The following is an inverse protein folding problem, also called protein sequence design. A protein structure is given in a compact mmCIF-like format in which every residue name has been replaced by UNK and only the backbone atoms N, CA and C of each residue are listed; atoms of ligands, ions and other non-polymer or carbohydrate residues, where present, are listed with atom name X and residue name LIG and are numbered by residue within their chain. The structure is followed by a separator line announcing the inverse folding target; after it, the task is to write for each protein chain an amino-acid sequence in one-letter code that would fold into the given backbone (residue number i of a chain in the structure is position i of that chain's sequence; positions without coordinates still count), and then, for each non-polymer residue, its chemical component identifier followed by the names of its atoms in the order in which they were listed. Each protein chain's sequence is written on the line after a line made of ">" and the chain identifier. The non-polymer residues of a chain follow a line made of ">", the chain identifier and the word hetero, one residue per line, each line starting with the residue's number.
data_IF_391611493378
#
_entry.id   IF_391611493378
#
_cell.length_a   1.000
_cell.length_b   1.000
_cell.length_c   1.000
_cell.angle_alpha   90.00
_cell.angle_beta   90.00
_cell.angle_gamma   90.00
#
_symmetry.space_group_name_H-M   'P 1'
#
loop_
_entity.id
_entity.type
_entity.pdbx_description
1 polymer ?
#
# COMPACT_ATOMS: atom_id res chain seq x y z
N UNK A 1 -22.23 -42.08 6.74
CA UNK A 1 -22.22 -41.69 4.95
C UNK A 1 -21.96 -39.78 5.23
N UNK A 2 -22.49 -39.38 6.30
CA UNK A 2 -22.40 -38.66 6.72
C UNK A 2 -21.08 -37.51 7.10
N UNK A 3 -20.18 -38.37 7.83
CA UNK A 3 -18.99 -38.77 8.49
C UNK A 3 -18.20 -38.29 7.73
N UNK A 4 -17.95 -39.17 6.56
CA UNK A 4 -17.25 -39.30 5.44
C UNK A 4 -16.98 -38.87 4.47
N UNK A 5 -18.45 -37.72 4.14
CA UNK A 5 -18.56 -36.06 3.69
C UNK A 5 -18.03 -35.40 3.98
N UNK A 6 -18.02 -35.30 5.63
CA UNK A 6 -17.27 -34.31 5.94
C UNK A 6 -15.69 -34.54 6.23
N UNK A 7 -15.43 -35.44 5.91
CA UNK A 7 -14.30 -35.72 6.34
C UNK A 7 -13.55 -35.72 4.95
N UNK A 8 -13.98 -35.94 3.79
CA UNK A 8 -13.50 -35.69 2.27
C UNK A 8 -13.33 -34.24 2.25
N UNK A 9 -14.87 -32.99 2.59
CA UNK A 9 -14.63 -31.95 2.46
C UNK A 9 -13.30 -31.14 3.07
N UNK A 10 -12.98 -31.68 4.62
CA UNK A 10 -12.40 -31.41 5.18
C UNK A 10 -10.85 -31.60 4.90
N UNK A 11 -10.57 -32.59 4.19
CA UNK A 11 -8.60 -33.13 3.74
C UNK A 11 -9.06 -32.35 2.15
N UNK A 12 -9.84 -32.22 1.55
CA UNK A 12 -10.00 -31.74 0.09
C UNK A 12 -9.26 -29.77 0.41
N UNK A 13 -10.11 -29.51 1.86
CA UNK A 13 -9.46 -27.82 2.22
C UNK A 13 -8.04 -28.08 2.54
N UNK A 14 -7.82 -28.64 3.26
CA UNK A 14 -6.04 -28.94 3.53
C UNK A 14 -5.38 -29.04 2.91
N UNK A 15 -5.64 -29.62 1.15
CA UNK A 15 -5.15 -29.57 0.21
C UNK A 15 -4.79 -28.45 -0.18
N UNK A 16 -5.88 -27.69 0.01
CA UNK A 16 -6.14 -26.55 -0.70
C UNK A 16 -4.79 -25.27 -0.33
N UNK A 17 -5.01 -25.58 0.71
CA UNK A 17 -4.36 -24.88 1.68
C UNK A 17 -2.54 -25.12 1.77
N UNK A 18 -1.65 -25.68 0.63
CA UNK A 18 -0.42 -26.31 0.60
C UNK A 18 0.17 -25.99 -1.03
N UNK A 19 -1.14 -25.14 -1.38
CA UNK A 19 -0.13 -24.90 -2.73
C UNK A 19 0.76 -23.74 -3.12
N UNK A 20 1.56 -22.84 -1.80
CA UNK A 20 2.01 -22.15 -1.82
C UNK A 20 3.59 -22.75 -2.40
N UNK A 21 4.42 -22.25 -3.63
CA UNK A 21 5.75 -23.07 -3.18
C UNK A 21 6.69 -21.98 -2.63
N UNK A 22 8.14 -22.62 -2.27
CA UNK A 22 9.16 -21.93 -1.33
C UNK A 22 9.10 -21.00 -1.86
N UNK A 23 9.60 -20.66 -3.84
CA UNK A 23 9.72 -19.33 -4.04
C UNK A 23 8.20 -18.03 -3.71
N UNK A 24 7.27 -18.90 -3.75
CA UNK A 24 6.34 -17.91 -2.87
C UNK A 24 6.21 -17.33 -1.73
N UNK A 25 6.60 -18.33 -0.66
CA UNK A 25 6.84 -18.14 0.76
C UNK A 25 8.06 -17.11 1.01
N UNK A 26 9.42 -17.33 0.02
CA UNK A 26 10.27 -16.43 0.11
C UNK A 26 9.86 -14.89 -0.45
N UNK A 27 8.86 -14.75 -1.26
CA UNK A 27 8.89 -13.50 -2.43
C UNK A 27 7.62 -12.90 -1.00
N UNK A 28 6.63 -13.64 -0.49
CA UNK A 28 6.10 -13.36 0.52
C UNK A 28 7.26 -11.94 1.84
N UNK A 29 7.83 -13.33 2.16
CA UNK A 29 8.70 -12.66 3.57
C UNK A 29 9.38 -11.32 2.72
N UNK A 30 10.12 -11.38 1.69
CA UNK A 30 11.10 -10.25 1.05
C UNK A 30 9.95 -9.29 1.17
N UNK A 31 8.38 -9.33 0.90
CA UNK A 31 7.87 -8.16 0.69
C UNK A 31 7.77 -7.48 2.08
N UNK A 32 7.01 -8.41 2.64
CA UNK A 32 6.98 -7.82 4.11
C UNK A 32 8.11 -7.44 5.01
N UNK A 33 9.49 -7.86 4.63
CA UNK A 33 10.93 -7.30 5.25
C UNK A 33 10.32 -5.96 4.65
N UNK A 34 10.44 -5.74 3.68
CA UNK A 34 10.55 -4.53 2.92
C UNK A 34 9.67 -3.69 3.44
N UNK A 35 8.34 -4.00 3.50
CA UNK A 35 7.34 -3.08 4.08
C UNK A 35 7.45 -2.63 5.34
N UNK A 36 8.46 -3.24 5.94
CA UNK A 36 8.58 -3.02 7.53
C UNK A 36 10.21 -2.11 7.48
N UNK A 37 10.49 -1.89 5.88
CA UNK A 37 11.85 -1.00 6.13
C UNK A 37 13.26 -1.41 6.59
N UNK A 38 13.34 -3.21 6.34
CA UNK A 38 14.54 -3.63 6.62
C UNK A 38 15.00 -4.23 5.76
N UNK A 39 14.44 -4.14 4.09
CA UNK A 39 15.28 -3.83 3.35
C UNK A 39 15.32 -3.42 2.57
N UNK A 40 17.19 -2.75 2.31
CA UNK A 40 17.42 -1.35 1.01
C UNK A 40 17.15 -1.97 -0.14
N UNK A 41 16.45 -0.84 -0.76
CA UNK A 41 15.83 -0.78 -2.43
C UNK A 41 16.37 -0.11 -3.18
N UNK A 42 16.81 -0.55 -4.60
CA UNK A 42 16.87 1.18 -5.68
C UNK A 42 15.35 0.40 -6.27
N UNK A 43 14.86 1.48 -6.35
CA UNK A 43 13.52 1.47 -7.59
C UNK A 43 13.85 3.06 -8.50
N UNK A 44 14.13 2.32 -10.17
CA UNK A 44 13.97 2.65 -10.84
C UNK A 44 12.85 2.95 -11.79
N UNK A 45 12.30 4.17 -12.37
CA UNK A 45 11.48 4.57 -13.28
C UNK A 45 12.24 4.81 -14.37
N UNK A 46 11.56 4.04 -15.43
CA UNK A 46 11.69 4.28 -16.65
C UNK A 46 11.05 4.71 -17.22
N UNK A 47 10.79 5.28 -18.45
CA UNK A 47 9.77 5.54 -19.97
C UNK A 47 9.95 4.52 -20.68
N UNK A 48 9.58 3.66 -20.44
CA UNK A 48 9.11 2.57 -21.92
C UNK A 48 9.15 3.43 -23.84
N UNK A 49 8.75 4.61 -23.60
CA UNK A 49 8.17 4.63 -24.95
C UNK A 49 9.58 6.04 -25.06
N UNK A 50 10.39 5.97 -24.12
CA UNK A 50 11.37 7.33 -24.82
C UNK A 50 12.86 6.67 -24.41
N UNK A 51 13.12 5.40 -23.50
CA UNK A 51 13.84 4.76 -23.36
C UNK A 51 14.94 5.48 -22.49
N UNK A 52 14.04 5.91 -22.04
CA UNK A 52 14.80 6.98 -20.67
C UNK A 52 14.59 7.22 -19.38
N UNK A 53 15.87 7.10 -18.02
CA UNK A 53 15.73 6.76 -16.36
C UNK A 53 14.92 8.30 -16.34
N UNK A 54 13.72 8.28 -15.66
CA UNK A 54 13.14 9.04 -15.07
C UNK A 54 13.67 9.41 -13.54
N UNK A 55 13.29 8.38 -12.89
CA UNK A 55 14.07 8.72 -11.43
C UNK A 55 14.44 7.46 -10.69
N UNK A 56 15.38 7.71 -9.86
CA UNK A 56 16.09 6.53 -9.23
C UNK A 56 15.52 6.77 -8.05
N UNK A 57 14.97 6.35 -6.75
CA UNK A 57 14.90 6.20 -5.77
C UNK A 57 15.59 4.87 -4.53
N UNK A 58 16.63 5.23 -3.47
CA UNK A 58 17.36 4.60 -3.20
C UNK A 58 17.37 4.60 -1.40
N UNK A 59 17.01 3.37 -0.86
CA UNK A 59 16.97 2.84 0.51
C UNK A 59 15.95 2.03 0.97
N UNK A 60 15.80 2.51 2.02
CA UNK A 60 14.70 1.56 2.79
C UNK A 60 13.11 2.05 2.10
N UNK A 61 13.15 1.71 1.44
CA UNK A 61 11.36 1.25 1.40
C UNK A 61 10.33 0.71 0.87
N UNK A 62 9.26 0.91 1.30
CA UNK A 62 7.63 -0.01 0.95
C UNK A 62 7.23 0.41 -0.17
N UNK A 63 6.65 -0.23 -1.24
CA UNK A 63 5.84 -0.02 -2.37
C UNK A 63 4.54 0.04 -1.94
N UNK A 64 3.57 0.23 -2.85
CA UNK A 64 1.90 0.01 -3.04
C UNK A 64 1.48 -0.13 -1.54
N UNK A 65 1.32 1.20 -1.20
CA UNK A 65 0.51 1.30 0.21
C UNK A 65 -0.88 1.80 -0.27
N UNK A 66 -1.76 0.74 -0.37
CA UNK A 66 -3.16 0.78 -1.00
C UNK A 66 -3.43 1.94 -2.78
N UNK A 67 -2.48 1.39 -3.98
CA UNK A 67 -2.77 1.63 -4.72
C UNK A 67 -3.59 0.97 -5.50
N UNK A 68 -4.38 1.24 -6.56
CA UNK A 68 -4.89 0.74 -7.77
C UNK A 68 -3.33 0.91 -8.55
N UNK A 69 -2.88 -0.17 -8.06
CA UNK A 69 -1.31 -0.53 -9.54
C UNK A 69 -1.88 -0.25 -11.09
N UNK A 70 -3.02 -0.48 -11.44
CA UNK A 70 -2.88 -0.09 -12.81
C UNK A 70 -3.19 1.31 -13.46
N UNK A 71 -3.07 2.08 -12.22
CA UNK A 71 -3.22 3.81 -12.25
C UNK A 71 -2.13 4.35 -11.72
N UNK A 72 -1.86 4.18 -10.45
CA UNK A 72 -0.48 4.91 -9.27
C UNK A 72 0.15 3.91 -9.02
N UNK A 73 1.78 4.22 -8.76
CA UNK A 73 2.73 3.41 -7.81
C UNK A 73 2.95 4.31 -6.66
N UNK A 74 2.78 4.29 -5.52
CA UNK A 74 3.25 4.70 -4.34
C UNK A 74 4.84 4.18 -3.88
N UNK A 75 5.79 4.73 -3.27
CA UNK A 75 6.82 4.22 -2.90
C UNK A 75 6.91 5.35 -1.32
N UNK A 76 7.44 4.80 -0.42
CA UNK A 76 7.56 5.07 0.84
C UNK A 76 8.67 4.93 1.36
N UNK A 77 9.70 5.52 1.77
CA UNK A 77 10.80 5.16 2.22
C UNK A 77 11.41 5.98 3.80
N UNK A 78 12.05 5.38 4.44
CA UNK A 78 12.42 5.36 5.47
C UNK A 78 13.86 6.45 5.33
N UNK A 79 13.96 7.50 5.86
CA UNK A 79 14.97 8.30 5.74
C UNK A 79 15.54 8.09 7.19
N UNK A 80 14.89 8.32 8.24
CA UNK A 80 15.62 8.00 9.80
C UNK A 80 14.92 7.11 10.74
N UNK A 81 15.06 7.64 12.05
CA UNK A 81 14.62 6.61 12.75
C UNK A 81 12.86 6.57 12.81
N UNK A 82 12.41 7.72 12.59
CA UNK A 82 10.76 8.10 12.65
C UNK A 82 10.40 8.75 11.54
N UNK A 83 11.26 8.68 10.62
CA UNK A 83 11.44 10.38 9.35
C UNK A 83 10.92 8.91 7.92
N UNK A 84 9.75 9.44 7.41
CA UNK A 84 9.27 9.06 6.14
C UNK A 84 9.32 10.43 5.13
N UNK A 85 9.42 9.73 4.08
CA UNK A 85 9.03 10.01 2.68
C UNK A 85 8.54 9.51 1.62
N UNK A 86 7.46 10.36 1.13
CA UNK A 86 6.45 9.35 0.29
C UNK A 86 6.64 9.88 -1.14
N UNK A 87 6.55 9.30 -2.22
CA UNK A 87 6.34 9.90 -3.48
C UNK A 87 5.07 8.71 -4.43
N UNK A 88 4.59 9.76 -5.39
CA UNK A 88 3.47 9.14 -6.22
C UNK A 88 3.78 9.27 -7.65
N UNK A 89 3.48 8.37 -8.33
CA UNK A 89 3.68 8.24 -9.85
C UNK A 89 2.56 7.34 -10.08
N UNK A 90 1.74 8.18 -11.06
CA UNK A 90 0.59 7.81 -12.08
C UNK A 90 1.35 7.10 -13.36
N UNK A 91 0.34 6.15 -13.24
CA UNK A 91 0.81 5.38 -14.65
C UNK A 91 -0.30 5.60 -15.41
N UNK A 92 0.23 5.98 -16.60
CA UNK A 92 -0.67 6.23 -17.57
C UNK A 92 -0.45 6.29 -18.71
N UNK A 93 -0.74 5.97 -20.34
CA UNK A 93 -0.18 5.77 -21.45
C UNK A 93 0.14 7.70 -21.91
N UNK A 94 -0.09 8.17 -21.57
CA UNK A 94 -0.21 9.31 -22.67
C UNK A 94 0.36 11.08 -21.10
N UNK A 95 -0.03 10.57 -19.65
CA UNK A 95 -0.02 11.64 -18.47
C UNK A 95 0.86 11.01 -17.07
N UNK A 96 1.79 10.96 -17.52
CA UNK A 96 2.57 10.63 -16.09
C UNK A 96 2.68 11.48 -15.17
N UNK A 97 2.11 11.85 -13.86
CA UNK A 97 2.61 12.89 -12.82
C UNK A 97 3.48 11.93 -11.75
N UNK A 98 4.76 12.44 -11.32
CA UNK A 98 5.34 12.24 -9.97
C UNK A 98 5.26 13.24 -9.15
N UNK A 99 4.34 13.14 -8.11
CA UNK A 99 4.83 13.80 -6.62
C UNK A 99 5.50 13.14 -5.66
N UNK A 100 6.76 14.31 -5.48
CA UNK A 100 7.88 14.19 -4.16
C UNK A 100 7.42 14.79 -3.26
N UNK A 101 7.63 13.94 -1.76
CA UNK A 101 7.86 14.72 -0.42
C UNK A 101 9.21 15.46 -0.12
N UNK A 102 9.62 16.45 -0.50
CA UNK A 102 10.81 17.25 -0.32
C UNK A 102 11.12 17.03 0.67
N UNK A 103 10.46 16.97 2.16
CA UNK A 103 10.86 17.34 3.44
C UNK A 103 10.47 15.98 4.13
N UNK A 104 11.44 15.23 4.76
CA UNK A 104 10.78 13.87 5.29
C UNK A 104 9.55 14.49 6.83
N UNK A 105 8.94 13.58 6.81
CA UNK A 105 7.77 13.65 8.03
C UNK A 105 8.16 12.69 9.08
N UNK A 106 7.68 13.20 10.08
CA UNK A 106 7.72 12.15 11.40
C UNK A 106 6.88 11.78 11.46
N UNK A 107 6.47 10.64 10.71
CA UNK A 107 5.25 10.04 11.47
C UNK A 107 5.55 8.23 11.69
N UNK A 108 4.63 7.87 12.88
CA UNK A 108 4.46 6.61 13.34
C UNK A 108 4.40 5.29 12.02
N UNK A 109 5.06 4.24 11.67
CA UNK A 109 4.44 3.30 10.99
C UNK A 109 3.21 2.32 11.47
N UNK A 110 2.88 2.56 13.08
CA UNK A 110 1.95 1.89 13.61
C UNK A 110 0.96 2.53 14.41
N UNK A 111 0.76 3.98 14.09
CA UNK A 111 0.17 4.64 14.56
C UNK A 111 -1.42 5.13 14.00
N UNK A 112 -2.97 4.54 14.68
CA UNK A 112 -3.86 4.45 14.27
C UNK A 112 -4.34 5.89 14.54
N UNK A 113 -4.80 6.47 13.32
CA UNK A 113 -5.48 8.05 12.97
C UNK A 113 -6.72 8.11 12.71
N UNK A 114 -7.66 8.28 13.40
CA UNK A 114 -8.80 8.44 12.64
C UNK A 114 -9.45 10.29 12.75
N UNK A 115 -9.51 10.97 11.45
CA UNK A 115 -9.50 12.13 11.09
C UNK A 115 -11.03 12.47 10.82
N UNK A 116 -11.61 13.06 11.46
CA UNK A 116 -12.95 13.67 11.47
C UNK A 116 -13.38 14.92 10.90
N UNK A 117 -13.78 15.17 9.90
CA UNK A 117 -13.72 16.34 8.94
C UNK A 117 -14.97 16.90 9.35
N UNK A 118 -14.95 18.09 10.22
CA UNK A 118 -16.12 18.88 10.70
C UNK A 118 -17.26 19.73 9.92
N UNK A 119 -17.51 19.38 8.65
CA UNK A 119 -18.07 19.95 7.94
C UNK A 119 -19.76 19.71 7.62
N UNK A 120 -20.61 18.36 8.60
CA UNK A 120 -21.67 17.84 7.92
C UNK A 120 -22.20 17.66 9.30
N UNK A 121 -22.21 18.01 10.33
CA UNK A 121 -22.85 17.85 11.63
C UNK A 121 -22.87 19.53 12.13
N UNK A 122 -24.12 20.24 11.45
CA UNK A 122 -24.74 21.15 11.80
C UNK A 122 -26.16 20.28 11.70
N UNK A 123 -26.96 20.09 11.93
CA UNK A 123 -28.02 19.91 11.78
C UNK A 123 -29.22 21.46 11.99
N UNK A 124 -29.90 21.41 10.88
CA UNK A 124 -30.21 22.42 10.74
C UNK A 124 -31.88 22.43 11.83
N UNK A 125 -31.84 23.25 12.84
CA UNK A 125 -32.96 23.24 13.45
C UNK A 125 -34.14 24.72 13.03
N UNK A 126 -35.08 23.88 12.60
CA UNK A 126 -36.60 23.92 12.36
C UNK A 126 -37.19 24.71 13.49
N UNK A 127 -36.93 25.38 13.67
CA UNK A 127 -37.52 26.62 15.18
C UNK A 127 -38.77 26.49 14.62
N UNK A 128 -39.78 26.16 14.12
CA UNK A 128 -41.21 26.31 14.47
C UNK A 128 -42.09 26.81 15.55
N UNK A 129 -41.93 27.90 15.64
CA UNK A 129 -43.23 29.02 16.76
C UNK A 129 -44.99 28.65 16.07
N UNK A 130 -45.52 28.27 16.91
CA UNK A 130 -46.86 28.55 16.36
C UNK A 130 -46.87 30.24 16.93
N UNK A 131 -48.13 31.36 16.59
CA UNK A 131 -48.51 32.13 17.36
C UNK A 131 -49.16 31.67 18.10
#
# INVERSE_FOLDING_TARGET
>A
MKKISLLTILLSLVIMLAACTDADVASSNLSKAADNFEIDRRIVFYNGITDSYMLTIEGRCSLGNQDDRSVQLTVTCKTGEDQYKKHFLGLSDNVTYFAEQLEPASVSAYHYRVTFKPQTIVPDIDLRVSD
#
